data_IF_429648530653
#
_entry.id   IF_429648530653
#
_cell.length_a   1.000
_cell.length_b   1.000
_cell.length_c   1.000
_cell.angle_alpha   90.00
_cell.angle_beta   90.00
_cell.angle_gamma   90.00
#
_symmetry.space_group_name_H-M   'P 1'
#
loop_
_entity.id
_entity.type
_entity.pdbx_description
1 polymer ?
#
# COMPACT_ATOMS: atom_id res chain seq x y z
N UNK A 1 -8.10 15.53 8.78
CA UNK A 1 -6.77 15.08 9.39
C UNK A 1 -6.77 13.71 8.85
N UNK A 2 -7.58 13.44 8.62
CA UNK A 2 -7.46 11.26 8.20
C UNK A 2 -6.77 11.21 7.14
N UNK A 3 -6.54 12.35 5.97
CA UNK A 3 -5.76 11.86 4.58
C UNK A 3 -4.39 12.64 5.10
N UNK A 4 -3.67 12.78 6.43
CA UNK A 4 -2.81 13.11 6.49
C UNK A 4 -1.88 11.68 7.45
N UNK A 5 -3.02 10.41 8.01
CA UNK A 5 -2.36 9.82 8.16
C UNK A 5 -2.22 8.61 7.10
N UNK A 6 -3.30 8.94 6.58
CA UNK A 6 -3.27 7.37 5.40
C UNK A 6 -2.23 7.60 4.40
N UNK A 7 -2.18 9.01 4.34
CA UNK A 7 -0.88 9.92 2.93
C UNK A 7 0.18 9.13 3.57
N UNK A 8 0.71 9.63 4.95
CA UNK A 8 2.05 8.61 5.85
C UNK A 8 2.13 6.88 5.42
N UNK A 9 1.03 6.55 5.82
CA UNK A 9 1.07 4.96 5.68
C UNK A 9 0.96 4.86 3.79
N UNK A 10 0.54 5.09 2.87
CA UNK A 10 0.84 5.00 1.59
C UNK A 10 2.38 5.17 1.47
N UNK A 11 2.80 6.24 2.03
CA UNK A 11 4.49 6.57 1.49
C UNK A 11 5.27 5.49 2.27
N UNK A 12 4.85 4.83 3.21
CA UNK A 12 5.55 3.86 3.85
C UNK A 12 5.09 2.41 3.40
N UNK A 13 4.07 2.09 3.01
CA UNK A 13 3.90 1.08 2.11
C UNK A 13 4.92 1.04 0.83
N UNK A 14 4.56 2.38 0.00
CA UNK A 14 5.41 2.34 -1.14
C UNK A 14 6.69 2.24 -0.85
N UNK A 15 7.45 2.87 0.22
CA UNK A 15 8.68 2.42 0.63
C UNK A 15 9.00 0.97 0.52
N UNK A 16 8.29 0.39 1.74
CA UNK A 16 8.06 -1.16 1.71
C UNK A 16 8.37 -1.61 0.08
N UNK A 17 7.56 -1.21 -0.69
CA UNK A 17 6.92 -2.19 -1.79
C UNK A 17 8.57 -1.92 -2.94
N UNK A 18 9.03 -0.81 -2.15
CA UNK A 18 10.39 -0.44 -3.58
C UNK A 18 11.28 -1.29 -2.79
N UNK A 19 11.61 -1.94 -1.68
CA UNK A 19 12.66 -2.63 -1.26
C UNK A 19 12.25 -3.98 -1.42
N UNK A 20 10.88 -4.60 -1.47
CA UNK A 20 10.71 -6.02 -1.46
C UNK A 20 11.08 -6.26 -2.68
N UNK A 21 11.99 -6.60 -3.04
CA UNK A 21 12.39 -7.69 -3.95
C UNK A 21 11.25 -8.72 -4.92
N UNK A 22 10.64 -8.51 -4.36
CA UNK A 22 9.15 -9.89 -4.58
C UNK A 22 8.00 -8.93 -4.89
N UNK A 23 7.45 -7.65 -4.81
CA UNK A 23 6.61 -6.47 -4.93
C UNK A 23 6.92 -5.90 -6.19
N UNK A 24 5.94 -5.52 -7.12
CA UNK A 24 6.07 -4.45 -8.04
C UNK A 24 6.39 -3.07 -7.62
N UNK A 25 7.74 -2.66 -7.69
CA UNK A 25 8.13 -1.34 -7.88
C UNK A 25 7.77 -0.15 -8.44
N UNK A 26 6.89 -0.83 -9.20
CA UNK A 26 6.26 0.52 -10.07
C UNK A 26 4.99 0.84 -9.10
N UNK A 27 4.04 -0.23 -8.66
CA UNK A 27 3.17 0.25 -7.22
C UNK A 27 3.56 0.83 -6.22
N UNK A 28 4.90 0.43 -5.71
CA UNK A 28 5.84 1.41 -4.81
C UNK A 28 6.01 2.70 -5.23
N UNK A 29 6.29 3.13 -6.24
CA UNK A 29 6.23 4.02 -6.55
C UNK A 29 5.00 5.67 -6.90
N UNK A 30 3.82 4.33 -7.41
CA UNK A 30 2.65 4.49 -7.63
C UNK A 30 2.06 5.49 -6.04
N UNK A 31 2.44 4.32 -4.76
CA UNK A 31 1.62 4.51 -3.61
C UNK A 31 2.70 5.74 -2.74
N UNK A 32 3.81 5.89 -3.05
CA UNK A 32 4.70 6.72 -2.36
C UNK A 32 4.48 7.95 -3.23
N UNK A 33 3.69 8.42 -4.65
CA UNK A 33 3.39 9.30 -5.07
C UNK A 33 2.08 10.07 -4.45
N UNK A 34 1.25 8.46 -4.24
CA UNK A 34 -0.12 9.07 -3.43
C UNK A 34 -0.19 9.77 -2.12
N UNK A 35 0.73 8.72 -1.46
CA UNK A 35 1.26 9.30 -0.20
C UNK A 35 1.30 11.05 0.29
N UNK A 36 2.30 11.22 -1.32
CA UNK A 36 2.34 12.67 -1.32
C UNK A 36 1.54 13.93 -1.18
N UNK A 37 1.07 13.63 -2.16
CA UNK A 37 0.07 14.02 -2.72
C UNK A 37 -1.07 14.04 -1.37
N UNK A 38 -1.72 13.20 -0.16
CA UNK A 38 -2.78 13.69 0.45
C UNK A 38 -1.74 14.57 1.40
N UNK A 39 -0.23 14.19 2.10
CA UNK A 39 0.03 14.99 2.72
C UNK A 39 -0.06 16.49 2.07
N UNK A 40 0.92 16.81 1.12
CA UNK A 40 0.50 18.28 0.80
C UNK A 40 -1.27 18.57 0.65
N UNK A 41 -1.96 17.73 0.15
CA UNK A 41 -3.21 17.96 0.40
C UNK A 41 -3.64 18.45 1.74
N UNK A 42 -3.19 17.77 2.56
CA UNK A 42 -3.71 17.98 4.18
C UNK A 42 -2.61 19.19 4.42
N UNK A 43 -1.70 19.82 4.23
CA UNK A 43 -1.42 20.67 4.61
C UNK A 43 -1.81 22.00 4.16
N UNK A 44 -2.10 22.17 2.73
CA UNK A 44 -3.05 22.71 2.18
C UNK A 44 -4.10 22.99 2.20
N UNK A 45 -4.91 22.44 3.49
CA UNK A 45 -5.97 22.10 3.97
C UNK A 45 -6.22 22.95 5.30
N UNK A 46 -4.75 23.23 5.88
CA UNK A 46 -4.67 23.44 7.20
C UNK A 46 -3.98 24.80 6.85
N UNK A 47 -3.10 25.05 6.01
CA UNK A 47 -2.30 26.21 6.11
C UNK A 47 -2.86 27.37 4.90
N UNK A 48 -3.32 26.94 3.99
CA UNK A 48 -3.98 27.83 2.72
C UNK A 48 -4.97 27.46 2.44
N UNK A 49 -6.47 27.53 2.75
CA UNK A 49 -7.73 26.73 2.06
C UNK A 49 -8.30 27.64 0.72
N UNK A 50 -7.79 28.38 0.69
CA UNK A 50 -7.62 29.49 -1.09
C UNK A 50 -7.45 28.78 -2.11
N UNK A 51 -6.11 27.34 -1.70
CA UNK A 51 -5.25 26.42 -2.82
C UNK A 51 -6.27 25.13 -3.30
N UNK A 52 -7.46 24.72 -2.27
CA UNK A 52 -8.13 23.76 -2.33
C UNK A 52 -8.58 23.50 -3.87
N UNK A 53 -9.17 24.60 -4.34
CA UNK A 53 -9.62 24.31 -5.60
C UNK A 53 -8.76 23.91 -6.46
N UNK A 54 -7.72 24.86 -6.58
CA UNK A 54 -6.50 24.31 -8.30
C UNK A 54 -5.96 22.78 -7.72
N UNK A 55 -5.89 22.56 -6.12
CA UNK A 55 -5.24 21.11 -6.15
C UNK A 55 -6.77 20.33 -5.99
N UNK A 56 -7.50 20.57 -6.20
CA UNK A 56 -8.15 18.73 -6.57
C UNK A 56 -8.39 18.24 -7.75
N UNK A 57 -7.27 18.66 -8.55
CA UNK A 57 -6.93 17.34 -9.40
C UNK A 57 -5.93 16.47 -9.23
N UNK A 58 -4.98 17.32 -7.89
CA UNK A 58 -3.72 15.92 -7.59
C UNK A 58 -4.27 14.78 -7.35
N UNK A 59 -5.79 14.72 -6.87
CA UNK A 59 -6.28 13.90 -6.26
C UNK A 59 -6.44 12.42 -7.00
N UNK A 60 -6.13 12.92 -8.27
CA UNK A 60 -6.41 11.59 -8.94
C UNK A 60 -5.32 10.87 -9.12
N UNK A 61 -4.28 11.44 -8.65
CA UNK A 61 -3.10 10.17 -8.91
C UNK A 61 -2.98 9.15 -7.63
N UNK A 62 -3.76 9.45 -6.53
CA UNK A 62 -3.97 8.91 -5.32
C UNK A 62 -4.67 7.44 -6.08
N UNK A 63 -6.20 8.24 -6.31
CA UNK A 63 -7.08 7.16 -7.20
C UNK A 63 -6.53 6.19 -8.01
N UNK A 64 -6.10 6.87 -8.76
CA UNK A 64 -5.42 5.86 -10.01
C UNK A 64 -4.40 4.88 -9.19
N UNK A 65 -3.44 5.13 -8.21
CA UNK A 65 -2.58 4.16 -7.05
C UNK A 65 -3.20 3.51 -6.77
N UNK A 66 -4.16 3.92 -5.58
CA UNK A 66 -4.87 3.14 -4.87
C UNK A 66 -5.76 1.79 -5.60
N UNK A 67 -6.47 2.25 -6.22
CA UNK A 67 -7.51 1.32 -7.41
C UNK A 67 -6.69 -0.05 -8.07
N UNK A 68 -5.20 0.74 -8.60
CA UNK A 68 -4.28 -0.24 -9.32
C UNK A 68 -3.78 -1.01 -7.86
N UNK A 69 -3.45 -0.80 -6.65
CA UNK A 69 -3.02 -1.45 -5.49
C UNK A 69 -4.21 -2.30 -5.08
N UNK A 70 -5.29 -1.87 -5.19
CA UNK A 70 -6.39 -2.96 -4.32
C UNK A 70 -6.29 -4.04 -5.57
N UNK A 71 -6.27 -3.71 -7.03
CA UNK A 71 -6.83 -4.48 -7.85
C UNK A 71 -5.43 -5.78 -7.76
N UNK A 72 -4.72 -5.06 -7.75
CA UNK A 72 -3.20 -6.17 -7.94
C UNK A 72 -3.27 -6.87 -6.44
N UNK A 73 -3.86 -6.37 -4.60
CA UNK A 73 -4.11 -7.19 -3.82
C UNK A 73 -5.34 -8.37 -4.31
N UNK A 74 -5.91 -7.96 -4.58
CA UNK A 74 -7.05 -8.93 -5.89
C UNK A 74 -7.37 -10.24 -6.67
N UNK A 75 -5.91 -9.46 -7.47
CA UNK A 75 -5.38 -10.68 -8.30
C UNK A 75 -4.08 -11.78 -7.59
N UNK A 76 -3.86 -11.75 -6.54
CA UNK A 76 -2.91 -12.41 -6.15
C UNK A 76 -2.03 -12.09 -5.23
N UNK A 77 -2.13 -10.47 -4.34
CA UNK A 77 -0.92 -10.17 -3.57
C UNK A 77 -0.61 -11.42 -2.28
N UNK A 78 -1.72 -12.47 -2.05
CA UNK A 78 -2.04 -13.10 -0.82
C UNK A 78 -0.52 -14.44 -0.40
N UNK A 79 0.05 -14.96 -1.40
CA UNK A 79 1.06 -15.58 -1.27
C UNK A 79 2.17 -15.91 -0.75
N UNK A 80 2.64 -14.65 0.02
CA UNK A 80 3.64 -14.09 0.49
C UNK A 80 3.45 -14.52 2.19
N UNK A 81 2.90 -14.97 2.98
CA UNK A 81 2.46 -15.43 4.07
C UNK A 81 1.55 -16.40 4.88
N UNK A 82 1.29 -17.28 4.05
CA UNK A 82 0.04 -18.71 4.16
C UNK A 82 0.76 -19.84 4.02
N UNK A 83 2.07 -19.74 3.36
CA UNK A 83 2.65 -21.06 3.58
C UNK A 83 3.92 -21.54 4.82
N UNK A 84 3.89 -20.75 5.93
CA UNK A 84 4.60 -20.74 6.80
C UNK A 84 3.40 -21.00 8.07
N UNK A 85 2.45 -21.50 7.79
CA UNK A 85 1.29 -21.88 8.94
C UNK A 85 0.29 -23.10 8.48
N UNK A 86 1.21 -23.42 7.57
CA UNK A 86 0.68 -25.07 7.32
C UNK A 86 1.23 -26.01 8.10
N UNK A 87 0.72 -26.47 9.12
CA UNK A 87 1.54 -27.28 10.50
C UNK A 87 2.21 -28.43 9.89
N UNK A 88 3.39 -28.42 10.63
CA UNK A 88 3.83 -29.80 10.90
C UNK A 88 3.25 -31.17 10.90
N UNK A 89 2.03 -31.58 10.79
CA UNK A 89 1.16 -32.40 11.43
C UNK A 89 1.00 -33.53 10.53
N UNK A 90 1.95 -33.84 9.65
CA UNK A 90 1.66 -35.30 8.99
C UNK A 90 3.02 -36.15 8.94
N UNK A 91 3.33 -36.49 9.65
CA UNK A 91 4.79 -37.15 9.38
C UNK A 91 6.07 -37.64 10.60
N UNK A 92 5.17 -38.43 11.39
CA UNK A 92 6.00 -39.14 12.42
C UNK A 92 4.90 -40.09 13.15
N UNK A 93 4.13 -40.95 12.23
CA UNK A 93 4.24 -42.04 13.18
C UNK A 93 5.01 -43.67 13.09
N UNK A 94 5.75 -44.14 13.50
CA UNK A 94 6.36 -45.53 13.55
C UNK A 94 5.32 -46.28 14.34
N UNK A 95 4.27 -46.86 13.22
CA UNK A 95 4.98 -48.43 12.32
C UNK A 95 4.86 -49.12 13.53
N UNK A 96 3.88 -50.16 13.83
CA UNK A 96 4.24 -51.42 14.70
C UNK A 96 5.32 -52.26 13.85
N UNK A 97 6.26 -53.00 14.45
CA UNK A 97 6.57 -54.04 14.37
C UNK A 97 7.66 -54.73 15.48
#
# INVERSE_FOLDING_TARGET
LGLFFFGVSCVLLGVIFLRARRAPSWLGAMLSAAGVVYLVGSAIHVAAPGLQEPFAPAYLVPVVAEVAFCAWLLAGGRQLEVSALEPRAAGSAPSAA
#
